data_IF_533425009403
#
_entry.id   IF_533425009403
#
_cell.length_a   1.000
_cell.length_b   1.000
_cell.length_c   1.000
_cell.angle_alpha   90.00
_cell.angle_beta   90.00
_cell.angle_gamma   90.00
#
_symmetry.space_group_name_H-M   'P 1'
#
loop_
_entity.id
_entity.type
_entity.pdbx_description
1 polymer ?
#
# COMPACT_ATOMS: atom_id res chain seq x y z
N UNK A 1 -11.98 -23.18 34.43
CA UNK A 1 -10.76 -22.22 34.29
C UNK A 1 -10.45 -22.03 33.38
N UNK A 2 -10.25 -20.96 32.49
CA UNK A 2 -9.64 -21.14 31.44
C UNK A 2 -8.18 -20.34 31.16
N UNK A 3 -7.82 -21.48 30.85
CA UNK A 3 -5.80 -21.10 30.57
C UNK A 3 -5.56 -20.58 29.15
N UNK A 4 -5.00 -18.92 29.31
CA UNK A 4 -4.51 -18.28 28.60
C UNK A 4 -2.96 -19.02 28.06
N UNK A 5 -1.95 -18.64 26.98
CA UNK A 5 -0.88 -19.18 26.71
C UNK A 5 -0.82 -17.79 25.95
N UNK A 6 0.20 -16.92 26.75
CA UNK A 6 0.87 -15.99 26.36
C UNK A 6 2.23 -16.18 25.60
N UNK A 7 2.35 -16.34 24.26
CA UNK A 7 3.71 -16.32 22.82
C UNK A 7 3.79 -15.12 22.33
N UNK A 8 4.56 -14.73 21.68
CA UNK A 8 5.68 -14.08 21.17
C UNK A 8 6.77 -14.17 19.81
N UNK A 9 5.99 -14.09 19.30
CA UNK A 9 6.85 -14.91 18.00
C UNK A 9 7.52 -13.39 17.23
N UNK A 10 8.83 -13.96 17.08
CA UNK A 10 9.99 -12.72 16.00
C UNK A 10 9.97 -13.35 14.53
N UNK A 11 10.19 -12.73 13.70
CA UNK A 11 10.44 -13.00 12.29
C UNK A 11 11.60 -13.24 11.88
N UNK A 12 11.75 -14.70 11.31
CA UNK A 12 13.07 -15.02 10.65
C UNK A 12 13.86 -13.68 9.65
N UNK A 13 15.04 -12.96 9.55
CA UNK A 13 15.77 -12.59 8.99
C UNK A 13 15.16 -12.15 7.46
N UNK A 14 14.50 -13.02 6.91
CA UNK A 14 14.28 -13.28 5.46
C UNK A 14 12.47 -12.44 5.69
N UNK A 15 11.78 -13.18 7.11
CA UNK A 15 10.57 -12.28 7.24
C UNK A 15 11.02 -11.01 7.62
N UNK A 16 11.60 -10.55 8.35
CA UNK A 16 11.79 -8.95 8.57
C UNK A 16 12.38 -8.37 7.41
N UNK A 17 12.93 -8.74 6.43
CA UNK A 17 13.00 -8.13 5.39
C UNK A 17 12.21 -7.65 4.42
N UNK A 18 11.14 -9.04 4.42
CA UNK A 18 9.99 -8.87 3.56
C UNK A 18 9.12 -7.81 4.42
N UNK A 19 8.55 -7.76 5.70
CA UNK A 19 8.37 -6.83 6.26
C UNK A 19 8.22 -5.32 6.00
N UNK A 20 9.91 -5.43 6.41
CA UNK A 20 10.41 -3.60 5.69
C UNK A 20 10.35 -3.46 4.29
N UNK A 21 9.96 -4.30 3.58
CA UNK A 21 10.09 -3.70 2.21
C UNK A 21 8.29 -3.63 1.68
N UNK A 22 7.81 -4.69 2.49
CA UNK A 22 6.03 -4.60 2.75
C UNK A 22 5.65 -3.22 2.65
N UNK A 23 6.12 -3.12 3.84
CA UNK A 23 5.91 -1.24 4.65
C UNK A 23 6.55 -0.16 3.84
N UNK A 24 7.46 -0.55 3.38
CA UNK A 24 7.86 0.90 2.25
C UNK A 24 7.43 0.86 1.05
N UNK A 25 7.10 -0.57 0.86
CA UNK A 25 5.54 -0.63 -0.71
C UNK A 25 4.45 0.16 -0.47
N UNK A 26 3.51 -0.13 0.85
CA UNK A 26 2.68 0.36 1.71
C UNK A 26 2.48 2.00 1.28
N UNK A 27 3.73 2.48 2.17
CA UNK A 27 4.33 3.79 2.27
C UNK A 27 3.85 4.81 0.78
N UNK A 28 4.79 4.25 0.16
CA UNK A 28 4.88 4.50 -1.74
C UNK A 28 3.45 4.40 -2.06
N UNK A 29 3.03 3.75 -2.21
CA UNK A 29 1.24 3.52 -2.37
C UNK A 29 0.36 4.73 -1.97
N UNK A 30 0.38 4.95 -0.72
CA UNK A 30 -0.35 6.03 0.11
C UNK A 30 0.19 7.56 -0.26
N UNK A 31 1.57 7.62 -0.33
CA UNK A 31 2.16 8.92 -0.65
C UNK A 31 1.98 9.02 -2.46
N UNK A 32 1.78 8.16 -3.14
CA UNK A 32 1.26 8.68 -4.26
C UNK A 32 0.09 8.97 -4.34
N UNK A 33 -0.66 8.13 -4.11
CA UNK A 33 -1.92 8.39 -4.36
C UNK A 33 -2.23 9.85 -3.47
N UNK A 34 -1.81 10.61 -2.39
CA UNK A 34 -1.78 11.72 -1.87
C UNK A 34 -1.28 13.03 -3.18
N UNK A 35 -0.42 12.09 -3.67
CA UNK A 35 0.26 12.91 -4.55
C UNK A 35 -1.02 13.58 -5.60
N UNK A 36 -1.20 12.74 -6.48
CA UNK A 36 -2.36 12.42 -7.28
C UNK A 36 -3.22 13.22 -6.80
N UNK A 37 -3.69 13.02 -5.65
CA UNK A 37 -5.19 13.51 -5.18
C UNK A 37 -4.47 15.34 -5.36
N UNK A 38 -3.71 15.76 -4.41
CA UNK A 38 -3.86 17.01 -4.21
C UNK A 38 -3.20 18.17 -5.09
N UNK A 39 -2.40 17.46 -6.41
CA UNK A 39 -2.16 17.53 -7.73
C UNK A 39 -3.49 17.91 -8.60
N UNK A 40 -4.44 16.81 -8.73
CA UNK A 40 -5.98 17.26 -9.12
C UNK A 40 -6.54 18.26 -8.83
N UNK A 41 -6.79 18.54 -7.58
CA UNK A 41 -7.14 19.20 -6.42
C UNK A 41 -6.62 20.82 -6.45
N UNK A 42 -5.26 21.00 -6.93
CA UNK A 42 -4.57 21.95 -6.99
C UNK A 42 -5.10 22.49 -8.41
N UNK A 43 -4.96 21.69 -9.33
CA UNK A 43 -5.08 22.03 -11.10
C UNK A 43 -6.11 22.74 -11.95
N UNK A 44 -7.36 21.91 -10.33
CA UNK A 44 -8.56 21.68 -11.16
C UNK A 44 -9.54 22.11 -10.18
N UNK A 45 -9.36 21.81 -9.54
CA UNK A 45 -10.77 22.24 -8.11
C UNK A 45 -11.21 20.71 -8.20
N UNK A 46 -11.08 20.16 -8.44
CA UNK A 46 -11.44 18.58 -8.16
C UNK A 46 -10.97 17.44 -7.41
N UNK A 47 -11.64 17.07 -6.69
CA UNK A 47 -11.48 16.17 -5.48
C UNK A 47 -11.75 14.42 -5.97
N UNK A 48 -10.84 13.86 -5.65
CA UNK A 48 -10.79 12.42 -6.13
C UNK A 48 -11.09 11.22 -5.45
N UNK A 49 -12.16 10.61 -5.43
CA UNK A 49 -12.29 9.14 -4.56
C UNK A 49 -11.41 8.30 -4.25
N UNK A 50 -11.22 7.72 -3.09
CA UNK A 50 -9.87 6.75 -3.37
C UNK A 50 -10.12 5.45 -3.89
N UNK A 51 -11.52 4.81 -3.45
CA UNK A 51 -12.48 3.81 -4.51
C UNK A 51 -12.58 4.05 -6.54
N UNK A 52 -13.00 4.87 -6.30
CA UNK A 52 -13.03 5.06 -7.79
C UNK A 52 -11.91 5.48 -8.75
N UNK A 53 -11.27 6.29 -8.38
CA UNK A 53 -10.23 7.31 -9.18
C UNK A 53 -9.01 6.77 -8.66
N UNK A 54 -8.46 6.18 -7.45
CA UNK A 54 -6.49 6.13 -7.12
C UNK A 54 -7.05 4.18 -6.95
N UNK A 55 -7.57 4.05 -6.11
CA UNK A 55 -7.60 2.19 -6.53
C UNK A 55 -7.48 1.55 -7.73
N UNK A 56 -7.89 1.98 -8.79
CA UNK A 56 -7.94 1.50 -10.00
C UNK A 56 -6.29 1.60 -10.58
N UNK A 57 -5.70 2.68 -10.15
CA UNK A 57 -4.05 3.43 -10.61
C UNK A 57 -3.35 2.07 -9.95
N UNK A 58 -3.93 1.79 -8.66
CA UNK A 58 -3.27 0.99 -8.38
C UNK A 58 -2.57 -1.08 -9.29
N UNK A 59 -3.51 -1.04 -9.37
CA UNK A 59 -3.72 -2.28 -10.49
C UNK A 59 -3.05 -1.79 -12.00
N UNK A 60 -3.42 -0.59 -12.95
CA UNK A 60 -2.67 0.13 -13.43
C UNK A 60 -1.25 -0.17 -13.22
N UNK A 61 -0.80 0.52 -11.89
CA UNK A 61 0.78 1.19 -11.66
C UNK A 61 1.20 -0.59 -11.67
N UNK A 62 0.78 -1.63 -10.95
CA UNK A 62 1.40 -3.10 -10.88
C UNK A 62 1.27 -3.57 -12.14
N UNK A 63 0.95 -3.04 -13.31
CA UNK A 63 0.90 -3.73 -14.79
C UNK A 63 1.97 -3.51 -15.71
N UNK A 64 2.23 -1.84 -14.85
CA UNK A 64 3.18 -0.58 -15.83
C UNK A 64 5.21 -1.80 -15.60
N UNK A 65 5.76 -1.11 -16.73
CA UNK A 65 6.96 -1.22 -16.71
C UNK A 65 7.47 -1.06 -14.85
N UNK A 66 7.66 0.33 -14.86
CA UNK A 66 7.95 1.08 -13.51
C UNK A 66 7.43 0.80 -12.34
N UNK A 67 6.29 0.20 -12.00
CA UNK A 67 5.91 0.00 -10.65
C UNK A 67 5.49 -1.48 -10.45
N UNK A 68 6.22 -2.76 -12.00
CA UNK A 68 5.48 -3.87 -11.16
C UNK A 68 6.17 -4.57 -10.46
N UNK A 69 7.37 -3.81 -9.73
CA UNK A 69 7.84 -4.45 -8.27
C UNK A 69 6.56 -4.20 -7.40
N UNK A 70 5.34 -3.51 -7.56
CA UNK A 70 4.42 -3.49 -6.49
C UNK A 70 3.34 -5.09 -6.16
N UNK A 71 4.17 -5.65 -6.91
CA UNK A 71 2.99 -7.33 -7.65
C UNK A 71 3.79 -8.22 -6.23
N UNK A 72 4.92 -7.73 -5.89
CA UNK A 72 6.09 -8.66 -4.87
C UNK A 72 5.40 -9.09 -3.54
N UNK A 73 4.19 -7.30 -3.21
CA UNK A 73 4.02 -7.63 -1.75
C UNK A 73 2.35 -7.92 -1.43
N UNK A 74 1.72 -7.49 -0.46
CA UNK A 74 0.44 -7.86 -0.08
C UNK A 74 -0.27 -7.05 -0.45
N UNK A 75 -1.48 -7.68 -1.62
CA UNK A 75 -2.55 -7.02 -2.40
C UNK A 75 -3.50 -6.18 -1.44
N UNK A 76 -3.81 -6.74 -0.05
CA UNK A 76 -4.94 -6.10 0.49
C UNK A 76 -4.07 -4.71 1.26
N UNK A 77 -3.01 -5.20 1.82
CA UNK A 77 -2.66 -4.06 2.44
C UNK A 77 -1.93 -2.75 1.33
N UNK A 78 -1.63 -2.99 0.47
CA UNK A 78 -1.43 -1.61 -0.82
C UNK A 78 -2.88 -1.42 -1.17
N UNK A 79 -4.38 -2.10 -1.34
CA UNK A 79 -5.14 -1.40 -1.53
C UNK A 79 -5.88 -0.69 -0.60
N UNK A 80 -5.41 -0.84 1.04
CA UNK A 80 -6.01 -0.28 1.99
C UNK A 80 -4.69 1.15 2.67
N UNK A 81 -3.37 1.41 1.67
CA UNK A 81 -2.86 1.95 1.93
C UNK A 81 -3.54 3.29 0.70
N UNK A 82 -4.53 3.09 0.07
CA UNK A 82 -5.24 4.14 -0.73
C UNK A 82 -6.12 4.95 0.14
N UNK A 83 -6.41 5.75 0.57
CA UNK A 83 -7.34 6.28 1.33
C UNK A 83 -7.23 7.65 0.72
#
# INVERSE_FOLDING_TARGET
MLRATKVRIYPTPEQAEFLNAQFGAVRFAYNKALHIKKQMYNRHGVGLSPRKDLKPLLAVAKKSRKYSWLKEYDSIALQQAVI
#
